data_IF_609452827805
#
_entry.id   IF_609452827805
#
_cell.length_a   1.000
_cell.length_b   1.000
_cell.length_c   1.000
_cell.angle_alpha   90.00
_cell.angle_beta   90.00
_cell.angle_gamma   90.00
#
_symmetry.space_group_name_H-M   'P 1'
#
loop_
_entity.id
_entity.type
_entity.pdbx_description
1 polymer ?
#
# COMPACT_ATOMS: atom_id res chain seq x y z
N UNK A 1 24.90 2.67 8.37
CA UNK A 1 23.54 3.06 8.64
C UNK A 1 23.44 4.14 8.34
N UNK A 2 23.08 5.29 7.15
CA UNK A 2 23.10 6.49 6.88
C UNK A 2 21.48 7.00 7.28
N UNK A 3 21.15 7.44 8.12
CA UNK A 3 19.85 8.32 8.35
C UNK A 3 19.62 9.13 7.12
N UNK A 4 18.44 9.01 5.93
CA UNK A 4 18.81 9.94 5.20
C UNK A 4 17.11 10.72 4.57
N UNK A 5 17.38 11.76 5.06
CA UNK A 5 15.45 12.45 5.08
C UNK A 5 15.10 12.29 3.67
N UNK A 6 15.68 12.33 2.54
CA UNK A 6 15.30 12.53 1.28
C UNK A 6 14.89 10.81 0.58
N UNK A 7 15.38 10.04 1.35
CA UNK A 7 15.66 8.73 1.39
C UNK A 7 14.09 8.28 2.31
N UNK A 8 13.70 8.81 3.12
CA UNK A 8 12.61 8.60 3.96
C UNK A 8 11.31 9.25 3.29
N UNK A 9 11.60 10.45 3.51
CA UNK A 9 10.66 11.36 2.71
C UNK A 9 10.09 10.41 1.11
N UNK A 10 10.84 10.35 0.37
CA UNK A 10 10.44 9.56 -1.10
C UNK A 10 9.74 8.20 -0.98
N UNK A 11 10.53 7.44 0.51
CA UNK A 11 10.14 6.33 0.75
C UNK A 11 8.34 6.36 0.85
N UNK A 12 8.07 7.16 1.91
CA UNK A 12 7.07 7.75 2.61
C UNK A 12 5.98 8.02 1.93
N UNK A 13 6.18 8.85 0.57
CA UNK A 13 5.29 9.37 -0.50
C UNK A 13 5.05 8.12 -1.32
N UNK A 14 5.93 7.36 -1.70
CA UNK A 14 5.60 6.33 -2.61
C UNK A 14 4.61 5.03 -1.59
N UNK A 15 5.30 4.71 -1.00
CA UNK A 15 4.31 3.88 0.15
C UNK A 15 2.81 4.41 0.82
N UNK A 16 2.63 6.15 0.60
CA UNK A 16 1.43 6.08 1.32
C UNK A 16 0.63 6.28 -0.09
N UNK A 17 1.34 6.84 -1.06
CA UNK A 17 0.22 6.24 -2.44
C UNK A 17 -0.12 4.91 -2.92
N UNK A 18 0.75 4.04 -2.26
CA UNK A 18 0.60 2.69 -2.55
C UNK A 18 -0.57 1.99 -2.16
N UNK A 19 -0.52 2.16 -0.60
CA UNK A 19 -1.20 2.09 0.40
C UNK A 19 -2.84 2.17 0.37
N UNK A 20 -3.00 3.97 -0.22
CA UNK A 20 -4.25 4.50 -0.61
C UNK A 20 -5.18 4.18 0.30
N UNK A 21 -4.89 4.59 1.71
CA UNK A 21 -5.67 4.29 2.80
C UNK A 21 -6.61 5.44 2.57
N UNK A 22 -6.86 6.79 1.92
CA UNK A 22 -8.08 7.22 1.79
C UNK A 22 -8.73 7.09 0.73
N UNK A 23 -8.31 6.73 -0.16
CA UNK A 23 -8.72 6.00 -1.45
C UNK A 23 -9.79 4.23 -0.39
N UNK A 24 -9.15 3.86 0.42
CA UNK A 24 -10.18 2.88 1.08
C UNK A 24 -11.21 3.38 1.93
N UNK A 25 -11.44 4.78 2.07
CA UNK A 25 -12.30 5.21 3.12
C UNK A 25 -14.00 4.47 2.96
N UNK A 26 -14.22 4.49 1.92
CA UNK A 26 -15.82 4.27 1.44
C UNK A 26 -15.90 2.36 2.19
N UNK A 27 -14.57 1.51 1.62
CA UNK A 27 -14.45 0.17 2.22
C UNK A 27 -14.92 -0.24 3.53
N UNK A 28 -13.65 0.81 4.00
CA UNK A 28 -13.80 0.71 5.76
C UNK A 28 -15.07 1.55 6.27
N UNK A 29 -15.55 2.32 5.66
CA UNK A 29 -17.10 2.69 6.15
C UNK A 29 -17.83 1.50 6.48
N UNK A 30 -18.24 1.18 5.24
CA UNK A 30 -18.80 -0.17 4.47
C UNK A 30 -18.67 -1.66 6.02
N UNK A 31 -17.43 -1.33 6.01
CA UNK A 31 -17.07 -2.37 6.91
C UNK A 31 -17.21 -2.59 8.36
N UNK A 32 -17.02 -0.87 9.21
CA UNK A 32 -17.47 -0.68 10.31
C UNK A 32 -18.94 -0.62 10.43
N UNK A 33 -19.87 -0.58 9.20
CA UNK A 33 -21.45 -0.44 9.12
C UNK A 33 -21.99 -2.00 9.35
N UNK A 34 -20.96 -2.79 8.89
CA UNK A 34 -21.33 -4.43 8.81
C UNK A 34 -20.80 -5.00 10.46
N UNK A 35 -19.61 -4.40 11.14
CA UNK A 35 -18.95 -4.97 11.96
C UNK A 35 -19.20 -4.37 13.53
N UNK A 36 -19.75 -3.01 13.28
CA UNK A 36 -19.70 -2.13 14.12
C UNK A 36 -18.78 -1.46 14.55
N UNK A 37 -18.02 -1.95 14.93
CA UNK A 37 -16.43 -1.30 15.65
C UNK A 37 -14.78 -2.06 14.94
N UNK A 38 -14.30 -1.18 14.16
CA UNK A 38 -13.02 -1.73 13.63
C UNK A 38 -11.80 -1.54 14.53
N UNK A 39 -11.47 -2.30 14.90
CA UNK A 39 -10.14 -2.49 15.84
C UNK A 39 -8.58 -1.72 14.96
N UNK A 40 -8.53 -0.34 14.85
CA UNK A 40 -7.77 0.00 14.39
C UNK A 40 -6.16 0.49 14.29
N UNK A 41 -6.31 -0.20 16.10
CA UNK A 41 -4.98 -0.20 16.45
C UNK A 41 -4.21 -2.11 16.44
N UNK A 42 -5.16 -3.04 16.16
CA UNK A 42 -4.93 -3.86 15.68
C UNK A 42 -4.24 -4.13 14.34
N UNK A 43 -5.14 -3.47 13.23
CA UNK A 43 -4.99 -3.75 12.04
C UNK A 43 -3.54 -3.17 11.62
N UNK A 44 -3.47 -1.78 12.00
CA UNK A 44 -2.53 -1.14 11.88
C UNK A 44 -1.14 -1.63 12.36
N UNK A 45 -1.07 -2.29 13.55
CA UNK A 45 -0.48 -3.33 14.03
C UNK A 45 0.23 -4.35 13.31
N UNK A 46 -0.86 -5.26 13.02
CA UNK A 46 -0.57 -6.04 12.01
C UNK A 46 -0.20 -5.83 10.47
N UNK A 47 -0.45 -5.54 10.60
CA UNK A 47 0.19 -4.19 8.58
C UNK A 47 1.88 -4.08 8.81
N UNK A 48 1.94 -3.26 10.14
CA UNK A 48 3.25 -3.04 10.62
C UNK A 48 4.08 -4.28 10.23
N UNK A 49 3.75 -5.41 11.42
CA UNK A 49 4.05 -6.83 11.77
C UNK A 49 4.56 -7.16 10.05
N UNK A 50 3.74 -7.31 9.52
CA UNK A 50 3.53 -7.79 8.04
C UNK A 50 4.78 -7.05 7.22
N UNK A 51 4.68 -5.88 6.84
CA UNK A 51 5.53 -5.68 6.25
C UNK A 51 6.83 -4.97 6.54
N UNK A 52 6.70 -5.22 7.67
CA UNK A 52 8.90 -4.98 8.38
C UNK A 52 9.05 -6.78 7.81
N UNK A 53 7.95 -8.01 8.45
CA UNK A 53 8.78 -9.01 8.27
C UNK A 53 8.88 -9.20 7.00
N UNK A 54 8.31 -8.76 5.80
CA UNK A 54 8.62 -8.78 4.87
C UNK A 54 9.47 -8.00 3.90
N UNK A 55 10.37 -6.98 4.52
CA UNK A 55 11.29 -6.30 4.46
C UNK A 55 12.34 -7.35 4.67
N UNK A 56 12.52 -7.72 5.64
CA UNK A 56 13.62 -8.29 6.11
C UNK A 56 14.06 -10.20 4.93
N UNK A 57 12.93 -10.65 5.34
CA UNK A 57 12.64 -11.91 4.70
C UNK A 57 11.76 -12.19 3.41
N UNK A 58 11.52 -11.48 2.82
CA UNK A 58 10.57 -11.12 1.13
C UNK A 58 11.48 -12.14 0.39
N UNK A 59 12.63 -11.10 0.31
CA UNK A 59 13.72 -11.36 -0.96
C UNK A 59 14.41 -13.41 -0.62
N UNK A 60 14.25 -13.85 0.54
CA UNK A 60 14.58 -15.30 0.84
C UNK A 60 13.29 -15.74 0.41
N UNK A 61 12.21 -15.56 0.78
CA UNK A 61 11.05 -16.18 0.14
C UNK A 61 10.90 -16.04 -1.05
N UNK A 62 10.91 -15.41 -1.67
CA UNK A 62 11.54 -15.23 -3.44
C UNK A 62 12.27 -15.85 -4.46
N UNK A 63 13.46 -16.56 -3.71
CA UNK A 63 14.37 -17.39 -4.09
C UNK A 63 13.80 -18.40 -3.87
N UNK A 64 13.14 -18.87 -2.23
CA UNK A 64 13.40 -20.23 -2.12
C UNK A 64 11.62 -20.71 -3.31
N UNK A 65 10.86 -19.81 -3.78
CA UNK A 65 10.31 -20.20 -4.37
C UNK A 65 10.75 -20.09 -6.22
N UNK A 66 12.02 -19.69 -6.16
CA UNK A 66 12.74 -19.65 -7.50
C UNK A 66 12.16 -17.97 -8.18
N UNK A 67 11.19 -17.20 -7.73
CA UNK A 67 11.55 -16.04 -7.98
C UNK A 67 12.47 -14.40 -8.01
N UNK A 68 13.03 -13.95 -8.97
CA UNK A 68 14.01 -13.23 -8.68
C UNK A 68 13.71 -12.01 -8.37
N UNK A 69 14.34 -10.80 -7.70
CA UNK A 69 13.14 -9.01 -7.36
C UNK A 69 13.07 -8.57 -7.96
N UNK A 70 13.56 -8.65 -9.83
CA UNK A 70 12.92 -7.97 -10.73
C UNK A 70 12.47 -8.31 -11.61
N UNK A 71 11.68 -9.53 -11.30
CA UNK A 71 10.23 -10.26 -11.92
C UNK A 71 9.21 -10.17 -11.06
N UNK A 72 9.41 -9.97 -9.51
CA UNK A 72 8.57 -9.44 -8.62
C UNK A 72 8.56 -8.27 -8.53
N UNK A 73 9.23 -7.44 -8.87
CA UNK A 73 9.38 -5.64 -9.32
C UNK A 73 8.14 -5.67 -10.25
N UNK A 74 8.58 -6.09 -11.24
CA UNK A 74 7.59 -6.02 -12.72
C UNK A 74 6.33 -6.20 -12.26
N UNK A 75 6.20 -7.55 -11.81
CA UNK A 75 4.80 -8.15 -11.71
C UNK A 75 4.36 -6.98 -10.56
N UNK A 76 4.66 -6.75 -10.07
CA UNK A 76 4.06 -5.38 -8.47
C UNK A 76 3.89 -4.33 -9.24
N UNK A 77 4.27 -3.41 -10.37
CA UNK A 77 4.81 -2.72 -11.04
C UNK A 77 3.06 -2.23 -11.82
N UNK A 78 2.26 -3.87 -12.44
CA UNK A 78 1.83 -3.78 -13.02
C UNK A 78 0.62 -3.91 -12.32
N UNK A 79 0.66 -4.49 -11.07
CA UNK A 79 -0.43 -4.58 -10.27
C UNK A 79 -0.56 -3.34 -9.69
N UNK A 80 -0.01 -2.17 -9.34
CA UNK A 80 0.59 -0.73 -9.29
C UNK A 80 -0.35 -0.05 -10.43
N UNK A 81 -0.09 -0.46 -11.39
CA UNK A 81 -1.03 -0.04 -12.90
C UNK A 81 -2.34 -0.31 -12.66
N UNK A 82 -2.67 -1.23 -12.54
CA UNK A 82 -3.98 -1.42 -12.80
C UNK A 82 -4.96 -0.73 -11.49
N UNK A 83 -4.32 -0.72 -10.16
CA UNK A 83 -4.90 -0.21 -9.02
C UNK A 83 -5.15 1.16 -9.43
N UNK A 84 -4.18 1.82 -10.13
CA UNK A 84 -3.81 3.29 -10.62
C UNK A 84 -5.12 3.56 -11.76
N UNK A 85 -5.26 2.47 -12.32
CA UNK A 85 -6.21 2.88 -13.55
C UNK A 85 -7.56 2.69 -12.85
N UNK A 86 -7.51 1.63 -12.15
CA UNK A 86 -9.35 1.87 -11.46
C UNK A 86 -9.44 3.01 -10.69
N UNK A 87 -8.26 3.31 -9.89
CA UNK A 87 -8.00 5.47 -9.32
C UNK A 87 -9.02 6.15 -10.63
N UNK A 88 -8.20 6.40 -11.27
CA UNK A 88 -8.07 7.25 -11.79
C UNK A 88 -9.57 7.53 -13.26
N UNK A 89 -10.07 6.19 -13.72
CA UNK A 89 -11.25 5.68 -14.53
C UNK A 89 -12.45 5.53 -13.49
N UNK A 90 -12.49 5.26 -12.23
CA UNK A 90 -13.53 5.41 -11.18
C UNK A 90 -13.91 3.97 -11.60
N UNK A 91 -13.30 2.98 -12.45
CA UNK A 91 -13.80 1.14 -12.65
C UNK A 91 -13.65 0.96 -11.38
N UNK A 92 -14.10 -0.40 -10.94
CA UNK A 92 -13.91 -1.35 -10.24
C UNK A 92 -13.13 -2.48 -10.97
N UNK A 93 -12.27 -3.12 -11.18
CA UNK A 93 -10.99 -4.21 -12.30
C UNK A 93 -11.19 -5.11 -11.08
N UNK A 94 -10.95 -4.96 -10.17
CA UNK A 94 -10.87 -6.04 -8.74
C UNK A 94 -11.78 -5.70 -8.04
N UNK A 95 -12.96 -7.21 -7.74
CA UNK A 95 -13.77 -7.09 -7.12
C UNK A 95 -13.56 -8.09 -5.81
N UNK A 96 -13.64 -7.17 -4.84
CA UNK A 96 -13.60 -7.49 -3.20
C UNK A 96 -14.61 -7.80 -2.98
N UNK A 97 -14.70 -9.38 -2.80
CA UNK A 97 -15.59 -9.86 -1.75
C UNK A 97 -15.52 -9.58 -0.43
N UNK A 98 -16.12 -8.57 0.08
CA UNK A 98 -16.14 -8.35 1.77
C UNK A 98 -16.19 -9.45 2.64
N UNK A 99 -14.76 -10.30 3.16
CA UNK A 99 -15.37 -11.41 3.88
C UNK A 99 -16.56 -11.25 4.77
N UNK A 100 -17.21 -11.79 5.12
CA UNK A 100 -18.40 -12.12 6.18
C UNK A 100 -17.85 -11.60 7.82
N UNK A 101 -16.71 -11.93 7.75
CA UNK A 101 -16.15 -12.05 8.79
C UNK A 101 -15.07 -10.95 8.78
N UNK A 102 -15.58 -9.66 9.41
CA UNK A 102 -14.85 -8.34 9.22
C UNK A 102 -13.91 -8.21 10.54
N UNK A 103 -12.80 -9.04 10.27
CA UNK A 103 -12.03 -8.95 11.46
C UNK A 103 -10.87 -7.83 11.10
N UNK A 104 -9.63 -8.30 12.07
CA UNK A 104 -8.63 -7.27 11.74
C UNK A 104 -7.95 -7.51 10.24
N UNK A 105 -7.92 -8.73 9.77
CA UNK A 105 -7.35 -9.71 9.13
C UNK A 105 -7.51 -9.11 7.73
N UNK A 106 -9.18 -8.68 6.97
CA UNK A 106 -9.31 -7.94 5.96
C UNK A 106 -9.01 -6.57 5.59
N UNK A 107 -7.91 -6.40 7.22
CA UNK A 107 -7.98 -4.68 6.97
C UNK A 107 -6.34 -4.78 6.90
N UNK A 108 -5.90 -5.08 7.40
CA UNK A 108 -4.13 -5.59 7.74
C UNK A 108 -3.72 -6.45 6.34
N UNK A 109 -4.32 -7.11 5.93
CA UNK A 109 -3.86 -8.04 4.75
C UNK A 109 -5.40 -8.83 3.93
N UNK A 110 -5.48 -7.85 3.21
CA UNK A 110 -4.91 -7.77 2.07
C UNK A 110 -4.97 -6.06 1.57
N UNK A 111 -5.75 -5.52 2.68
CA UNK A 111 -5.98 -3.80 2.09
C UNK A 111 -4.60 -3.07 2.13
N UNK A 112 -3.89 -3.12 3.44
CA UNK A 112 -3.39 -2.15 3.94
C UNK A 112 -1.67 -2.78 3.31
N UNK A 113 -0.93 -4.39 3.87
CA UNK A 113 0.01 -4.87 3.40
C UNK A 113 -0.26 -5.72 2.41
N UNK A 114 -1.04 -5.42 1.00
CA UNK A 114 -1.50 -5.87 -0.07
C UNK A 114 -0.18 -6.38 -0.94
N UNK A 115 -0.30 -7.04 -1.78
CA UNK A 115 1.04 -7.34 -2.63
C UNK A 115 1.48 -6.45 -3.55
N UNK A 116 0.69 -4.74 -4.04
CA UNK A 116 1.35 -3.77 -4.28
C UNK A 116 2.17 -3.64 -3.22
N UNK A 117 1.93 -3.07 -1.98
CA UNK A 117 2.69 -2.78 -0.84
C UNK A 117 3.82 -3.38 -0.58
N UNK A 118 4.07 -4.39 -0.70
CA UNK A 118 5.09 -5.39 -0.28
C UNK A 118 6.08 -5.76 -1.62
N UNK A 119 5.35 -5.82 -2.94
CA UNK A 119 6.27 -5.57 -4.24
C UNK A 119 6.75 -4.08 -3.92
N UNK A 120 6.40 -3.11 -3.58
CA UNK A 120 7.31 -1.88 -3.58
C UNK A 120 8.45 -1.68 -2.20
N UNK A 121 8.01 -2.69 -1.22
CA UNK A 121 8.66 -2.74 -0.19
C UNK A 121 10.33 -2.82 -0.57
N UNK A 122 10.04 -4.42 -1.19
CA UNK A 122 11.11 -4.91 -2.47
C UNK A 122 12.01 -4.19 -2.92
N UNK A 123 11.28 -3.03 -3.94
CA UNK A 123 11.61 -2.29 -4.73
C UNK A 123 13.32 -1.22 -4.18
N UNK A 124 12.02 -0.32 -2.80
CA UNK A 124 12.67 0.26 -2.13
C UNK A 124 13.86 -0.11 -1.71
N UNK A 125 13.69 -1.48 -1.19
CA UNK A 125 14.94 -2.39 -0.48
C UNK A 125 16.37 -2.31 -1.19
N UNK A 126 16.06 -2.10 -2.94
CA UNK A 126 16.86 -2.44 -4.15
C UNK A 126 17.70 -0.80 -4.03
N UNK A 127 16.89 0.12 -3.56
CA UNK A 127 17.02 1.43 -3.65
C UNK A 127 17.75 2.18 -2.78
N UNK A 128 17.12 1.90 -1.40
CA UNK A 128 17.32 2.78 -0.25
C UNK A 128 17.67 1.96 0.92
N UNK A 129 18.24 2.26 2.22
CA UNK A 129 18.62 1.77 2.80
C UNK A 129 17.30 1.43 4.13
N UNK A 130 17.78 0.30 4.24
CA UNK A 130 16.78 -0.37 5.29
C UNK A 130 16.00 -0.16 6.15
N UNK A 131 17.19 0.91 7.14
CA UNK A 131 16.79 2.09 8.28
C UNK A 131 15.41 3.41 7.80
N UNK A 132 15.59 3.44 6.39
CA UNK A 132 14.77 4.73 5.56
C UNK A 132 13.89 4.12 6.03
N UNK A 133 13.40 2.96 4.69
CA UNK A 133 12.06 2.12 4.78
C UNK A 133 11.66 1.85 6.02
N UNK A 134 12.05 1.23 6.87
CA UNK A 134 11.57 1.15 8.32
C UNK A 134 10.93 2.00 8.81
N UNK A 135 10.94 3.98 8.97
CA UNK A 135 11.29 4.46 9.60
C UNK A 135 9.54 5.16 8.13
N UNK A 136 9.66 5.26 6.75
CA UNK A 136 8.94 5.46 6.24
C UNK A 136 7.27 4.48 6.28
N UNK A 137 7.94 3.38 6.59
CA UNK A 137 6.48 2.21 7.48
C UNK A 137 5.83 2.56 7.97
N UNK A 138 6.48 3.00 9.82
CA UNK A 138 6.47 3.50 10.80
C UNK A 138 5.11 4.63 10.41
N UNK A 139 5.71 5.73 9.71
CA UNK A 139 5.07 6.97 9.41
C UNK A 139 3.94 6.88 8.46
N UNK A 140 4.06 5.90 7.91
CA UNK A 140 2.57 5.55 6.95
C UNK A 140 1.69 4.83 8.09
N UNK A 141 2.01 3.48 8.84
CA UNK A 141 1.55 3.49 9.84
C UNK A 141 0.84 3.96 10.60
N UNK A 142 1.00 4.75 10.99
CA UNK A 142 0.70 6.24 12.33
C UNK A 142 -0.24 6.98 11.19
N UNK A 143 -0.47 7.04 10.03
CA UNK A 143 -1.54 7.78 9.26
C UNK A 143 -2.50 7.08 8.98
N UNK A 144 -2.34 5.57 8.36
CA UNK A 144 -2.82 4.36 8.42
C UNK A 144 -4.21 4.54 9.64
N UNK A 145 -3.57 4.08 11.24
CA UNK A 145 -3.51 3.86 12.02
C UNK A 145 -4.85 5.53 12.74
N UNK A 146 -4.61 7.09 11.50
CA UNK A 146 -5.70 8.13 12.56
C UNK A 146 -6.56 8.16 11.50
N UNK A 147 -6.52 7.44 9.74
CA UNK A 147 -7.78 7.46 8.90
C UNK A 147 -8.65 6.24 9.56
N UNK A 148 -7.95 5.27 9.89
CA UNK A 148 -8.86 3.98 10.29
C UNK A 148 -9.79 4.55 11.40
N UNK A 149 -9.02 5.13 12.38
CA UNK A 149 -9.68 6.01 13.66
C UNK A 149 -10.85 6.43 13.24
N UNK A 150 -10.35 7.74 12.70
CA UNK A 150 -11.07 8.87 12.13
C UNK A 150 -12.08 9.13 10.84
N UNK A 151 -12.18 7.66 10.23
CA UNK A 151 -12.59 7.65 8.85
C UNK A 151 -14.09 8.05 8.79
N UNK A 152 -14.78 8.35 9.97
CA UNK A 152 -16.10 8.39 9.41
C UNK A 152 -16.17 9.59 9.85
N UNK A 153 -15.20 10.66 10.31
CA UNK A 153 -15.25 12.34 10.59
C UNK A 153 -14.95 12.88 9.00
N UNK A 154 -13.78 11.65 8.37
CA UNK A 154 -12.97 12.48 7.21
C UNK A 154 -14.16 12.18 6.38
N UNK A 155 -15.10 10.84 5.85
CA UNK A 155 -16.27 11.28 5.49
C UNK A 155 -17.10 12.34 5.64
N UNK A 156 -17.31 12.49 6.85
CA UNK A 156 -17.82 14.04 6.77
C UNK A 156 -17.69 15.56 6.53
N UNK A 157 -16.18 14.93 6.44
CA UNK A 157 -15.64 16.63 6.68
C UNK A 157 -15.30 17.06 4.82
N UNK A 158 -14.91 15.74 4.19
CA UNK A 158 -14.24 15.84 2.55
C UNK A 158 -15.59 15.43 1.62
N UNK A 159 -16.65 14.96 2.30
CA UNK A 159 -17.85 14.30 1.49
C UNK A 159 -17.63 13.36 0.65
N UNK A 160 -18.27 12.91 -0.16
CA UNK A 160 -18.31 11.50 -0.96
C UNK A 160 -17.49 11.88 -2.36
N UNK A 161 -17.88 13.47 -2.35
CA UNK A 161 -17.24 14.16 -3.86
C UNK A 161 -15.60 14.54 -4.01
N UNK A 162 -15.36 15.24 -2.71
CA UNK A 162 -13.71 15.28 -2.19
C UNK A 162 -13.23 14.10 -2.02
N UNK A 163 -13.77 12.79 -1.54
CA UNK A 163 -13.11 11.40 -1.80
C UNK A 163 -12.74 11.16 -3.17
N UNK A 164 -13.74 11.46 -3.79
CA UNK A 164 -13.36 11.19 -5.19
C UNK A 164 -12.27 11.56 -6.26
N UNK A 165 -12.37 13.08 -5.62
CA UNK A 165 -11.36 13.98 -6.41
C UNK A 165 -9.59 13.44 -5.61
N UNK A 166 -10.23 13.42 -4.82
CA UNK A 166 -8.41 12.81 -3.73
C UNK A 166 -8.06 11.75 -4.33
N UNK A 167 -8.88 10.33 -4.59
CA UNK A 167 -8.92 9.34 -5.01
C UNK A 167 -7.87 9.47 -6.21
N UNK A 168 -8.62 10.37 -7.70
CA UNK A 168 -8.28 10.51 -8.49
C UNK A 168 -7.01 11.23 -8.45
N UNK A 169 -6.63 11.90 -7.91
CA UNK A 169 -5.28 12.94 -8.12
C UNK A 169 -4.02 11.14 -6.95
N UNK A 170 -4.31 10.67 -6.75
CA UNK A 170 -3.38 9.69 -6.07
C UNK A 170 -3.26 8.54 -6.87
N UNK A 171 -4.19 8.54 -7.99
CA UNK A 171 -4.65 7.24 -9.13
C UNK A 171 -3.14 7.86 -10.05
N UNK A 172 -3.39 8.98 -10.43
CA UNK A 172 -2.32 9.68 -11.45
C UNK A 172 -0.91 9.80 -10.80
N UNK A 173 -0.70 9.95 -9.54
CA UNK A 173 0.49 9.36 -8.58
C UNK A 173 1.15 8.40 -9.28
N UNK A 174 -0.28 7.30 -8.22
CA UNK A 174 0.21 5.42 -8.57
C UNK A 174 0.45 5.33 -9.83
N UNK A 175 0.10 5.82 -10.90
CA UNK A 175 0.05 5.65 -12.83
C UNK A 175 1.98 6.10 -12.56
N UNK A 176 2.02 7.17 -11.97
CA UNK A 176 3.56 7.63 -12.99
C UNK A 176 4.80 6.71 -11.65
N UNK A 177 3.94 6.16 -10.70
CA UNK A 177 4.83 4.92 -9.97
C UNK A 177 5.08 4.18 -10.64
N UNK A 178 4.30 3.38 -10.95
CA UNK A 178 4.20 2.10 -11.47
C UNK A 178 5.06 2.07 -12.91
N UNK A 179 4.78 3.11 -13.77
CA UNK A 179 5.57 3.47 -15.18
C UNK A 179 7.05 3.44 -14.62
N UNK A 180 7.62 4.22 -13.35
CA UNK A 180 8.33 4.41 -12.98
C UNK A 180 9.57 3.06 -12.67
N UNK A 181 8.41 1.96 -11.68
CA UNK A 181 9.17 0.93 -11.20
C UNK A 181 9.18 -0.37 -12.25
N UNK A 182 8.20 -0.04 -13.29
CA UNK A 182 8.63 -1.15 -14.46
C UNK A 182 9.96 -0.58 -15.27
N UNK A 183 9.70 0.74 -15.87
CA UNK A 183 10.90 0.80 -16.30
C UNK A 183 12.54 0.44 -15.48
N UNK A 184 12.46 0.78 -14.16
CA UNK A 184 13.43 0.49 -13.38
C UNK A 184 14.16 -0.57 -13.59
N UNK A 185 13.02 -1.94 -13.49
CA UNK A 185 13.50 -3.10 -12.94
C UNK A 185 13.05 -3.97 -14.58
N UNK A 186 12.30 -3.84 -15.32
CA UNK A 186 12.26 -4.48 -16.74
C UNK A 186 13.48 -4.95 -17.06
N UNK A 187 14.88 -3.93 -17.53
CA UNK A 187 16.03 -4.50 -17.57
C UNK A 187 16.23 -5.69 -16.95
N UNK A 188 16.77 -5.17 -15.33
CA UNK A 188 16.78 -6.89 -14.73
C UNK A 188 15.97 -8.10 -15.25
N UNK A 189 15.00 -8.19 -16.06
CA UNK A 189 14.98 -9.58 -16.52
C UNK A 189 15.54 -10.15 -17.54
N UNK A 190 16.07 -8.97 -18.46
CA UNK A 190 16.94 -10.10 -19.71
C UNK A 190 18.39 -10.46 -19.06
N UNK A 191 19.14 -9.65 -17.81
CA UNK A 191 20.45 -9.82 -17.84
C UNK A 191 20.66 -11.31 -16.65
#
# INVERSE_FOLDING_TARGET
MEINIKEIFTATMILFAVIDIIGSIPIIINLREKVGHIQSEKASLIATLIMIIFLFIGTQILKLIGIDVYSFAVAGSLVILFLALEMVLGIELFKDEAPETASVVPLAFPLIAGAGTMTTILSLKAEFYTVNIIIAIIINMIFVYLVLKFSHKIEKLIGKGGIGVVRKIFGVILLAIAVKLFASNVQGLFT
#
